data_IF_915502560121
#
_entry.id   IF_915502560121
#
_cell.length_a   1.000
_cell.length_b   1.000
_cell.length_c   1.000
_cell.angle_alpha   90.00
_cell.angle_beta   90.00
_cell.angle_gamma   90.00
#
_symmetry.space_group_name_H-M   'P 1'
#
loop_
_entity.id
_entity.type
_entity.pdbx_description
1 polymer ?
2 non-polymer ?
3 non-polymer ?
4 water ?
#
# COMPACT_ATOMS: atom_id res chain seq x y z
N UNK A 1 -16.20 10.14 1.56
CA UNK A 1 -14.76 10.25 1.27
C UNK A 1 -14.06 9.04 1.86
N UNK A 2 -13.18 9.24 2.84
CA UNK A 2 -12.22 8.12 3.11
C UNK A 2 -12.85 7.00 3.99
N UNK A 3 -14.01 7.26 4.62
CA UNK A 3 -14.46 6.46 5.76
C UNK A 3 -14.65 4.97 5.46
N UNK A 4 -15.03 4.62 4.23
CA UNK A 4 -15.29 3.22 3.91
C UNK A 4 -13.97 2.41 3.85
N UNK A 5 -12.80 3.09 3.73
CA UNK A 5 -11.50 2.41 3.78
C UNK A 5 -11.08 2.09 5.19
N UNK A 6 -11.64 2.72 6.22
CA UNK A 6 -11.11 2.58 7.58
C UNK A 6 -11.36 1.22 8.12
N UNK A 7 -10.46 0.68 8.90
CA UNK A 7 -10.63 -0.57 9.59
C UNK A 7 -9.44 -1.46 9.42
N UNK A 8 -9.63 -2.73 9.72
CA UNK A 8 -8.59 -3.75 9.70
C UNK A 8 -8.87 -4.68 8.54
N UNK A 9 -7.86 -4.93 7.74
CA UNK A 9 -7.94 -5.67 6.47
C UNK A 9 -6.89 -6.75 6.46
N UNK A 10 -7.20 -7.91 5.91
CA UNK A 10 -6.28 -9.04 5.83
C UNK A 10 -6.07 -9.49 4.39
N UNK A 11 -4.83 -9.79 4.01
CA UNK A 11 -4.55 -10.20 2.64
C UNK A 11 -5.18 -11.56 2.32
N UNK A 12 -5.89 -11.63 1.21
CA UNK A 12 -6.51 -12.88 0.77
C UNK A 12 -6.18 -13.24 -0.67
N UNK A 13 -5.43 -12.46 -1.41
CA UNK A 13 -5.02 -12.84 -2.78
C UNK A 13 -3.89 -11.94 -3.17
N UNK A 14 -2.95 -12.45 -3.99
CA UNK A 14 -1.85 -11.62 -4.45
C UNK A 14 -1.43 -12.08 -5.86
N UNK A 15 -1.31 -11.13 -6.77
CA UNK A 15 -0.89 -11.42 -8.14
C UNK A 15 0.27 -10.49 -8.50
N UNK A 16 1.37 -11.08 -8.94
CA UNK A 16 2.52 -10.36 -9.48
C UNK A 16 3.30 -9.58 -8.45
N UNK A 17 3.20 -9.91 -7.16
CA UNK A 17 3.96 -9.17 -6.16
C UNK A 17 5.45 -9.37 -6.35
N UNK A 18 5.87 -10.56 -6.69
CA UNK A 18 7.30 -10.79 -6.93
C UNK A 18 7.78 -9.89 -8.07
N UNK A 19 7.00 -9.78 -9.14
CA UNK A 19 7.40 -8.91 -10.28
C UNK A 19 7.57 -7.46 -9.80
N UNK A 20 6.64 -6.98 -8.99
CA UNK A 20 6.70 -5.60 -8.46
C UNK A 20 7.95 -5.43 -7.60
N UNK A 21 8.20 -6.32 -6.69
CA UNK A 21 9.37 -6.20 -5.84
C UNK A 21 10.66 -6.28 -6.66
N UNK A 22 10.70 -7.16 -7.63
CA UNK A 22 11.90 -7.27 -8.46
C UNK A 22 12.11 -5.96 -9.20
N UNK A 23 11.07 -5.32 -9.71
CA UNK A 23 11.19 -4.05 -10.43
C UNK A 23 11.82 -3.01 -9.55
N UNK A 24 11.53 -3.03 -8.27
CA UNK A 24 12.07 -2.08 -7.29
C UNK A 24 13.45 -2.46 -6.85
N UNK A 25 14.00 -3.57 -7.27
CA UNK A 25 15.33 -3.96 -6.84
C UNK A 25 15.40 -4.71 -5.54
N UNK A 26 14.30 -5.22 -5.02
CA UNK A 26 14.29 -5.97 -3.76
C UNK A 26 15.05 -7.29 -3.96
N UNK A 27 15.92 -7.62 -3.02
CA UNK A 27 16.73 -8.81 -3.12
C UNK A 27 15.93 -10.12 -3.00
N UNK A 28 16.48 -11.18 -3.52
CA UNK A 28 15.74 -12.45 -3.65
C UNK A 28 15.26 -12.99 -2.32
N UNK A 29 16.08 -12.85 -1.29
CA UNK A 29 15.73 -13.48 0.00
C UNK A 29 14.57 -12.73 0.63
N UNK A 30 14.54 -11.41 0.49
CA UNK A 30 13.40 -10.61 1.00
C UNK A 30 12.18 -10.97 0.18
N UNK A 31 12.31 -11.08 -1.14
CA UNK A 31 11.13 -11.44 -1.96
C UNK A 31 10.58 -12.81 -1.56
N UNK A 32 11.44 -13.76 -1.28
CA UNK A 32 10.98 -15.10 -0.94
C UNK A 32 10.10 -15.03 0.30
N UNK A 33 10.56 -14.33 1.35
CA UNK A 33 9.78 -14.26 2.58
C UNK A 33 8.50 -13.48 2.33
N UNK A 34 8.63 -12.33 1.69
CA UNK A 34 7.44 -11.47 1.45
C UNK A 34 6.39 -12.18 0.63
N UNK A 35 6.77 -13.09 -0.25
CA UNK A 35 5.80 -13.82 -1.09
C UNK A 35 4.91 -14.75 -0.28
N UNK A 36 5.27 -15.07 0.95
CA UNK A 36 4.46 -16.00 1.77
C UNK A 36 3.82 -15.29 2.97
N UNK A 37 4.18 -14.04 3.29
CA UNK A 37 3.43 -13.37 4.37
C UNK A 37 2.01 -13.00 3.91
N UNK A 38 1.19 -12.77 4.89
CA UNK A 38 -0.18 -12.25 4.66
C UNK A 38 -0.40 -11.09 5.62
N UNK A 39 -0.04 -9.89 5.21
CA UNK A 39 -0.12 -8.75 6.11
C UNK A 39 -1.55 -8.41 6.50
N UNK A 40 -1.62 -7.73 7.61
CA UNK A 40 -2.81 -6.99 8.07
C UNK A 40 -2.55 -5.53 7.87
N UNK A 41 -3.48 -4.84 7.20
CA UNK A 41 -3.40 -3.38 7.03
C UNK A 41 -4.51 -2.77 7.88
N UNK A 42 -4.14 -1.80 8.68
CA UNK A 42 -5.06 -1.04 9.53
C UNK A 42 -5.06 0.39 9.11
N UNK A 43 -6.21 0.93 8.79
CA UNK A 43 -6.36 2.32 8.32
C UNK A 43 -7.24 3.02 9.32
N UNK A 44 -6.72 4.04 9.96
CA UNK A 44 -7.39 4.85 11.04
C UNK A 44 -7.33 6.33 10.70
N UNK A 45 -8.29 7.09 11.23
CA UNK A 45 -8.24 8.53 11.10
C UNK A 45 -8.46 9.21 12.42
N UNK A 46 -7.88 10.40 12.55
CA UNK A 46 -8.11 11.30 13.69
C UNK A 46 -8.21 12.65 13.11
N UNK A 47 -9.44 13.13 12.92
CA UNK A 47 -9.60 14.40 12.20
C UNK A 47 -9.17 14.18 10.75
N UNK A 48 -8.31 15.04 10.21
CA UNK A 48 -7.90 14.80 8.80
C UNK A 48 -6.53 14.10 8.74
N UNK A 49 -6.04 13.55 9.85
CA UNK A 49 -4.77 12.77 9.84
C UNK A 49 -5.10 11.29 9.68
N UNK A 50 -4.66 10.66 8.68
CA UNK A 50 -4.81 9.21 8.48
C UNK A 50 -3.53 8.53 8.95
N UNK A 51 -3.69 7.32 9.47
CA UNK A 51 -2.57 6.43 9.81
C UNK A 51 -2.84 5.11 9.11
N UNK A 52 -1.83 4.60 8.43
CA UNK A 52 -1.89 3.33 7.72
C UNK A 52 -0.79 2.43 8.24
N UNK A 53 -1.15 1.36 8.89
CA UNK A 53 -0.23 0.39 9.45
C UNK A 53 -0.26 -0.85 8.60
N UNK A 54 0.89 -1.46 8.36
CA UNK A 54 0.96 -2.75 7.69
C UNK A 54 1.77 -3.68 8.59
N UNK A 55 1.17 -4.73 9.07
CA UNK A 55 1.76 -5.64 10.05
C UNK A 55 1.91 -7.03 9.49
N UNK A 56 3.00 -7.65 9.79
CA UNK A 56 3.22 -9.05 9.36
C UNK A 56 4.26 -9.71 10.24
N UNK A 57 4.53 -10.97 9.93
CA UNK A 57 5.63 -11.68 10.58
C UNK A 57 6.98 -11.29 10.07
N UNK A 58 7.07 -10.48 9.04
CA UNK A 58 8.35 -10.11 8.45
C UNK A 58 8.53 -8.62 8.59
N UNK A 59 7.93 -7.84 7.74
CA UNK A 59 8.08 -6.38 7.78
C UNK A 59 6.88 -5.74 8.48
N UNK A 60 7.09 -4.67 9.18
CA UNK A 60 6.02 -3.84 9.76
C UNK A 60 6.31 -2.39 9.36
N UNK A 61 5.29 -1.65 8.94
CA UNK A 61 5.42 -0.27 8.61
C UNK A 61 4.25 0.53 9.20
N UNK A 62 4.47 1.82 9.33
CA UNK A 62 3.40 2.74 9.69
C UNK A 62 3.66 4.08 9.07
N UNK A 63 2.67 4.72 8.49
CA UNK A 63 2.73 6.08 7.98
C UNK A 63 1.55 6.88 8.51
N UNK A 64 1.78 8.14 8.77
CA UNK A 64 0.70 9.09 9.09
C UNK A 64 0.79 10.28 8.14
N UNK A 65 -0.32 10.79 7.70
CA UNK A 65 -0.33 11.80 6.67
C UNK A 65 -1.65 12.53 6.69
N UNK A 66 -1.62 13.73 6.14
CA UNK A 66 -2.80 14.50 5.79
C UNK A 66 -3.08 14.28 4.29
N UNK A 67 -4.31 13.99 3.86
CA UNK A 67 -4.60 13.87 2.45
C UNK A 67 -4.13 15.12 1.73
N UNK A 68 -3.45 14.94 0.63
CA UNK A 68 -3.06 16.01 -0.24
C UNK A 68 -1.87 16.80 0.24
N UNK A 69 -1.15 16.34 1.27
CA UNK A 69 0.03 17.04 1.80
C UNK A 69 1.21 16.08 1.71
N UNK A 70 2.30 16.47 1.09
CA UNK A 70 3.45 15.58 0.90
C UNK A 70 4.06 15.24 2.23
N UNK A 71 4.65 14.05 2.34
CA UNK A 71 5.33 13.60 3.55
C UNK A 71 6.52 12.75 3.15
N UNK A 72 7.52 12.70 3.99
CA UNK A 72 8.64 11.77 3.82
C UNK A 72 8.24 10.40 4.31
N UNK A 73 8.73 9.37 3.62
CA UNK A 73 8.43 7.98 3.96
C UNK A 73 9.64 7.11 3.74
N UNK A 74 9.84 6.12 4.60
CA UNK A 74 10.85 5.07 4.36
C UNK A 74 10.12 3.76 4.20
N UNK A 75 10.17 3.17 3.04
CA UNK A 75 9.34 2.01 2.69
C UNK A 75 9.83 0.72 3.34
N UNK A 76 9.02 -0.34 3.22
CA UNK A 76 9.36 -1.65 3.80
C UNK A 76 10.70 -2.15 3.25
N UNK A 77 11.01 -1.85 2.01
CA UNK A 77 12.24 -2.24 1.32
C UNK A 77 13.30 -1.16 1.44
N UNK A 78 13.13 -0.20 2.34
CA UNK A 78 14.18 0.79 2.69
C UNK A 78 14.42 1.82 1.62
N UNK A 79 13.47 2.15 0.77
CA UNK A 79 13.58 3.34 -0.08
C UNK A 79 13.19 4.56 0.73
N UNK A 80 13.89 5.66 0.57
CA UNK A 80 13.54 6.97 1.15
C UNK A 80 12.87 7.76 0.09
N UNK A 81 11.58 7.99 0.24
CA UNK A 81 10.72 8.56 -0.80
C UNK A 81 9.97 9.77 -0.31
N UNK A 82 9.50 10.55 -1.26
CA UNK A 82 8.57 11.64 -1.03
C UNK A 82 7.22 11.18 -1.46
N UNK A 83 6.23 11.25 -0.60
CA UNK A 83 4.93 10.62 -0.81
C UNK A 83 3.79 11.62 -0.74
N UNK A 84 2.70 11.28 -1.39
CA UNK A 84 1.44 12.02 -1.20
C UNK A 84 0.33 11.01 -1.35
N UNK A 85 -0.73 11.15 -0.58
CA UNK A 85 -1.93 10.32 -0.67
C UNK A 85 -3.09 11.21 -0.90
N UNK A 86 -3.86 10.96 -1.97
CA UNK A 86 -5.07 11.71 -2.38
C UNK A 86 -6.26 10.77 -2.64
N UNK A 87 -7.51 11.17 -2.29
CA UNK A 87 -8.66 10.58 -3.01
C UNK A 87 -8.75 11.02 -4.47
N UNK A 88 -9.02 10.06 -5.33
CA UNK A 88 -9.12 10.34 -6.78
C UNK A 88 -10.11 9.34 -7.32
N UNK A 89 -11.27 9.78 -7.79
CA UNK A 89 -12.25 8.81 -8.31
C UNK A 89 -12.73 7.87 -7.26
N UNK A 90 -12.75 8.24 -6.01
CA UNK A 90 -13.17 7.32 -4.94
C UNK A 90 -12.07 6.34 -4.53
N UNK A 91 -10.88 6.45 -5.08
CA UNK A 91 -9.77 5.56 -4.75
C UNK A 91 -8.77 6.32 -3.92
N UNK A 92 -8.11 5.61 -3.03
CA UNK A 92 -7.06 6.20 -2.20
C UNK A 92 -5.74 6.01 -2.95
N UNK A 93 -5.14 7.06 -3.52
CA UNK A 93 -4.00 6.97 -4.41
C UNK A 93 -2.76 7.47 -3.69
N UNK A 94 -1.80 6.61 -3.48
CA UNK A 94 -0.53 6.89 -2.81
C UNK A 94 0.59 6.91 -3.86
N UNK A 95 1.23 8.04 -4.08
CA UNK A 95 2.33 8.19 -5.03
C UNK A 95 3.61 8.36 -4.27
N UNK A 96 4.61 7.58 -4.60
CA UNK A 96 5.95 7.67 -4.01
C UNK A 96 6.93 8.08 -5.09
N UNK A 97 7.82 9.05 -4.78
CA UNK A 97 8.84 9.58 -5.72
C UNK A 97 10.20 9.51 -5.06
N UNK A 98 11.17 9.03 -5.83
CA UNK A 98 12.58 9.02 -5.34
C UNK A 98 13.47 8.91 -6.55
N UNK A 99 14.58 9.59 -6.56
CA UNK A 99 15.59 9.46 -7.65
C UNK A 99 14.94 9.60 -9.04
N UNK A 100 13.93 10.40 -9.21
CA UNK A 100 13.22 10.57 -10.45
C UNK A 100 12.32 9.41 -10.81
N UNK A 101 12.27 8.32 -10.05
CA UNK A 101 11.36 7.17 -10.25
C UNK A 101 10.09 7.45 -9.44
N UNK A 102 9.02 6.77 -9.86
CA UNK A 102 7.72 6.83 -9.18
C UNK A 102 7.15 5.45 -9.09
N UNK A 103 6.34 5.25 -8.06
CA UNK A 103 5.44 4.08 -7.96
C UNK A 103 4.14 4.55 -7.39
N UNK A 104 3.05 3.91 -7.80
CA UNK A 104 1.73 4.20 -7.25
C UNK A 104 1.17 2.97 -6.55
N UNK A 105 0.46 3.24 -5.47
CA UNK A 105 -0.21 2.27 -4.65
C UNK A 105 -1.67 2.73 -4.57
N UNK A 106 -2.54 2.09 -5.32
CA UNK A 106 -3.93 2.57 -5.48
C UNK A 106 -4.83 1.60 -4.76
N UNK A 107 -5.69 2.13 -3.87
CA UNK A 107 -6.65 1.27 -3.13
C UNK A 107 -8.09 1.59 -3.57
N UNK A 108 -8.79 0.62 -3.96
CA UNK A 108 -10.22 0.75 -4.33
C UNK A 108 -11.06 -0.27 -3.55
N UNK A 109 -12.33 0.00 -3.41
CA UNK A 109 -13.30 -0.94 -2.84
C UNK A 109 -14.12 -1.55 -3.98
N UNK A 110 -14.16 -2.85 -4.04
CA UNK A 110 -14.98 -3.61 -5.03
C UNK A 110 -15.67 -4.74 -4.29
N UNK A 111 -17.01 -4.70 -4.31
CA UNK A 111 -17.82 -5.72 -3.62
C UNK A 111 -17.39 -5.92 -2.18
N UNK A 112 -17.03 -4.84 -1.50
CA UNK A 112 -16.63 -4.91 -0.09
C UNK A 112 -15.19 -5.30 0.13
N UNK A 113 -14.44 -5.68 -0.90
CA UNK A 113 -13.00 -6.02 -0.79
C UNK A 113 -12.17 -4.80 -1.09
N UNK A 114 -11.00 -4.73 -0.49
CA UNK A 114 -10.08 -3.63 -0.84
C UNK A 114 -9.02 -4.22 -1.77
N UNK A 115 -8.95 -3.61 -2.93
CA UNK A 115 -8.00 -4.01 -3.97
C UNK A 115 -6.90 -2.97 -4.03
N UNK A 116 -5.68 -3.42 -3.77
CA UNK A 116 -4.48 -2.60 -3.83
C UNK A 116 -3.75 -2.91 -5.12
N UNK A 117 -3.58 -1.92 -5.98
CA UNK A 117 -2.82 -2.09 -7.24
C UNK A 117 -1.54 -1.34 -7.10
N UNK A 118 -0.43 -2.04 -7.28
CA UNK A 118 0.94 -1.51 -7.16
C UNK A 118 1.55 -1.48 -8.53
N UNK A 119 2.02 -0.30 -8.97
CA UNK A 119 2.60 -0.18 -10.32
C UNK A 119 3.96 0.45 -10.22
N UNK A 120 4.99 -0.15 -10.80
CA UNK A 120 6.33 0.44 -10.93
C UNK A 120 6.87 -0.03 -12.26
N UNK A 121 7.39 0.86 -13.06
CA UNK A 121 7.87 0.42 -14.39
C UNK A 121 6.72 -0.21 -15.14
N UNK A 122 6.93 -1.39 -15.67
CA UNK A 122 5.84 -2.13 -16.32
C UNK A 122 5.13 -3.09 -15.40
N UNK A 123 5.64 -3.29 -14.20
CA UNK A 123 5.13 -4.28 -13.26
C UNK A 123 3.83 -3.75 -12.62
N UNK A 124 2.82 -4.56 -12.68
CA UNK A 124 1.50 -4.26 -12.09
C UNK A 124 1.10 -5.42 -11.22
N UNK A 125 0.99 -5.19 -9.91
CA UNK A 125 0.58 -6.17 -8.93
C UNK A 125 -0.78 -5.85 -8.34
N UNK A 126 -1.61 -6.85 -8.11
CA UNK A 126 -2.95 -6.69 -7.51
C UNK A 126 -2.99 -7.53 -6.23
N UNK A 127 -3.09 -6.92 -5.01
CA UNK A 127 -3.17 -7.44 -3.60
C UNK A 127 -4.60 -7.23 -3.03
N UNK A 128 -5.43 -8.28 -2.84
CA UNK A 128 -6.79 -8.17 -2.37
C UNK A 128 -6.85 -8.42 -0.89
N UNK A 129 -7.54 -7.52 -0.19
CA UNK A 129 -7.71 -7.58 1.29
C UNK A 129 -9.20 -7.75 1.63
N UNK A 130 -9.50 -8.45 2.63
CA UNK A 130 -10.88 -8.53 3.13
C UNK A 130 -10.93 -7.97 4.54
N UNK A 131 -12.09 -7.40 4.86
CA UNK A 131 -12.25 -6.69 6.10
C UNK A 131 -12.38 -7.67 7.23
N UNK A 132 -11.68 -7.43 8.31
CA UNK A 132 -11.80 -8.08 9.64
C UNK A 132 -12.76 -7.23 10.49
X LIG B 1 0.71 -3.51 1.52
X LIG B 1 1.00 -4.44 0.70
X LIG B 1 0.30 -5.48 0.55
X LIG B 1 2.31 -4.34 -0.02
X LIG B 1 3.27 -3.27 0.46
X LIG B 1 4.47 -3.20 -0.34
X LIG B 1 4.40 -2.18 -1.33
X LIG B 1 5.62 -3.91 0.06
X LIG B 1 6.84 -3.77 -0.74
X LIG B 1 7.05 -3.15 -1.79
X LIG B 1 8.32 -3.42 -2.18
X LIG B 1 8.99 -4.22 -1.31
X LIG B 1 8.07 -4.48 -0.37
X LIG B 1 8.03 -5.33 0.80
X LIG B 1 9.20 -5.99 1.13
X LIG B 1 10.26 -5.71 0.37
X LIG B 1 9.33 -6.75 2.17
X LIG B 1 6.84 -5.44 1.53
X LIG B 1 5.71 -4.67 1.17
X LIG C 1 5.45 12.89 11.02
X LIG C 1 4.94 11.65 11.54
X LIG C 1 6.06 10.74 12.08
X LIG C 1 6.87 10.52 10.93
X LIG C 1 7.79 9.43 11.04
X LIG C 1 8.28 9.19 9.64
X LIG C 1 9.39 9.96 9.32
X LIG C 1 9.80 9.62 8.02
X LIG C 1 11.18 10.17 7.82
X LIG C 1 11.17 11.61 7.84
X LIG C 1 12.43 12.25 7.68
X LIG C 1 12.27 13.71 7.41
X LIG C 1 11.76 14.37 8.57
X LIG D 1 -5.98 20.12 8.48
X LIG D 1 -6.42 21.12 7.56
X LIG D 1 -5.62 21.17 6.27
X LIG D 1 -4.23 21.44 6.61
X LIG D 1 -3.35 21.45 5.49
X LIG D 1 -1.92 21.69 5.93
X LIG D 1 -1.47 20.66 6.83
X LIG D 1 -0.08 20.75 6.83
X LIG D 1 0.33 19.55 7.67
X LIG D 1 -0.12 19.79 9.01
X LIG D 1 0.14 18.69 9.88
X LIG D 1 -0.33 18.97 11.31
X LIG D 1 -1.83 18.72 11.59
#
# INVERSE_FOLDING_TARGET
>A
MVDAFLGTWKLVDSKNFDDYMKSLGVGFATRQVASMTKPTTIIEKNGDILTLKTHSTFKNTEISFKLGVEFDETTADDRKVKSIVTLDGGKLVHLQKWDGQETTLVRELIDGKLILTLTHGTAVCTRTYEKEA
>B hetero
1 J3R O4 C2 O5 C3 C1 N1 C10 C4 C9 N4 O1 N2 C8 C7 N3 O3 O2 C6 C5
>C hetero
1 P6G O4 C5 C6 O7 C8 C9 O10 C11 C12 O13 C14 C15 O16
>D hetero
1 P6G O4 C5 C6 O7 C8 C9 O10 C11 C12 O13 C14 C15 O16
#
